data_IF_918242553055
#
_entry.id   IF_918242553055
#
_cell.length_a   1.000
_cell.length_b   1.000
_cell.length_c   1.000
_cell.angle_alpha   90.00
_cell.angle_beta   90.00
_cell.angle_gamma   90.00
#
_symmetry.space_group_name_H-M   'P 1'
#
loop_
_entity.id
_entity.type
_entity.pdbx_description
1 polymer ?
#
# COMPACT_ATOMS: atom_id res chain seq x y z
N UNK A 1 5.58 -14.54 14.29
CA UNK A 1 5.33 -12.88 13.63
C UNK A 1 5.53 -11.77 14.86
N UNK A 2 5.47 -11.99 16.68
CA UNK A 2 5.34 -11.27 17.07
C UNK A 2 6.89 -10.31 17.71
N UNK A 3 7.38 -10.99 17.68
CA UNK A 3 8.94 -10.52 17.59
C UNK A 3 9.48 -9.79 16.98
N UNK A 4 8.86 -9.66 15.29
CA UNK A 4 9.29 -9.41 14.23
C UNK A 4 8.70 -7.71 14.35
N UNK A 5 6.98 -8.05 14.64
CA UNK A 5 5.97 -6.85 14.81
C UNK A 5 6.16 -5.98 15.96
N UNK A 6 6.56 -6.33 17.69
CA UNK A 6 6.67 -5.86 18.76
C UNK A 6 7.57 -5.19 18.85
N UNK A 7 8.91 -5.72 18.21
CA UNK A 7 10.25 -5.88 19.01
C UNK A 7 11.17 -4.86 18.05
N UNK A 8 11.08 -4.62 17.13
CA UNK A 8 11.47 -3.61 15.78
C UNK A 8 11.36 -2.25 16.06
N UNK A 9 12.70 -1.93 15.99
CA UNK A 9 12.01 0.10 16.05
C UNK A 9 11.88 0.52 14.33
N UNK A 10 11.13 1.90 14.33
CA UNK A 10 10.96 2.48 13.61
C UNK A 10 11.89 2.24 12.02
N UNK A 11 13.15 2.12 12.32
CA UNK A 11 14.51 1.93 11.66
C UNK A 11 14.33 0.67 10.61
N UNK A 12 13.60 -0.21 11.49
CA UNK A 12 13.72 -1.62 11.25
C UNK A 12 12.40 -2.22 10.09
N UNK A 13 11.60 -1.03 10.31
CA UNK A 13 10.16 -1.42 9.26
C UNK A 13 10.32 -1.38 8.43
N UNK A 14 9.94 -1.98 7.38
CA UNK A 14 9.97 -1.84 5.62
C UNK A 14 7.94 -1.88 4.74
N UNK A 15 7.40 -0.88 5.74
CA UNK A 15 6.25 -0.87 5.00
C UNK A 15 6.20 -0.02 4.04
N UNK A 16 5.57 0.46 3.26
CA UNK A 16 5.28 1.89 2.13
C UNK A 16 5.15 2.81 3.03
N UNK A 17 5.12 3.84 2.64
CA UNK A 17 4.54 5.28 3.37
C UNK A 17 3.16 5.60 3.15
N UNK A 18 2.74 5.34 2.15
CA UNK A 18 1.32 4.74 1.50
C UNK A 18 0.09 4.23 3.07
N UNK A 19 1.07 3.12 3.84
CA UNK A 19 0.23 2.30 4.65
C UNK A 19 0.43 3.20 5.94
N UNK A 20 1.01 3.88 6.41
CA UNK A 20 1.33 4.79 7.64
C UNK A 20 0.75 6.27 7.40
N UNK A 21 0.27 6.47 6.69
CA UNK A 21 -0.59 8.15 6.83
C UNK A 21 -1.68 7.83 7.52
N UNK A 22 -2.17 8.96 8.04
CA UNK A 22 -3.48 9.02 8.92
C UNK A 22 -4.66 9.23 7.99
N UNK A 23 -5.89 8.42 8.63
CA UNK A 23 -6.67 7.67 8.06
C UNK A 23 -7.37 8.95 7.60
N UNK A 24 -7.19 10.39 8.38
CA UNK A 24 -8.51 11.26 8.30
C UNK A 24 -9.77 11.12 8.48
N UNK A 25 -10.39 11.21 7.14
CA UNK A 25 -12.04 10.97 6.55
C UNK A 25 -11.93 9.72 5.43
N UNK A 26 -12.83 9.25 5.45
CA UNK A 26 -13.69 8.12 4.76
C UNK A 26 -12.90 8.38 2.86
N UNK A 27 -12.58 9.90 2.84
CA UNK A 27 -12.25 9.71 1.74
C UNK A 27 -10.97 9.76 1.33
N UNK A 28 -10.26 10.02 2.02
CA UNK A 28 -8.84 9.73 2.12
C UNK A 28 -8.53 8.48 2.72
N UNK A 29 -8.98 7.51 3.30
CA UNK A 29 -9.02 6.10 3.84
C UNK A 29 -9.06 5.21 2.80
N UNK A 30 -10.40 5.63 2.29
CA UNK A 30 -10.77 4.77 0.63
C UNK A 30 -9.64 4.64 -0.12
N UNK A 31 -9.67 6.00 -0.66
CA UNK A 31 -8.35 5.97 -1.50
C UNK A 31 -7.20 5.77 -1.43
N UNK A 32 -6.80 5.95 -0.26
CA UNK A 32 -5.14 4.97 0.06
C UNK A 32 -5.48 3.63 -0.21
N UNK A 33 -7.00 3.10 0.46
CA UNK A 33 -7.21 1.70 0.32
C UNK A 33 -7.10 1.27 -1.34
N UNK A 34 -7.90 1.99 -2.01
CA UNK A 34 -8.27 1.58 -3.08
C UNK A 34 -6.32 1.73 -4.01
N UNK A 35 -5.85 3.03 -3.95
CA UNK A 35 -3.99 2.67 -4.50
C UNK A 35 -3.49 1.59 -4.14
N UNK A 36 -3.55 1.30 -2.49
CA UNK A 36 -2.69 0.06 -2.26
C UNK A 36 -3.38 -1.62 -2.49
N UNK A 37 -5.25 -1.70 -2.75
CA UNK A 37 -5.17 -2.36 -2.94
C UNK A 37 -4.72 -3.08 -4.18
N UNK A 38 -5.05 -2.30 -5.47
CA UNK A 38 -4.62 -2.55 -6.96
C UNK A 38 -3.32 -2.68 -6.83
N UNK A 39 -2.31 -2.12 -6.18
CA UNK A 39 -0.92 -2.51 -6.11
C UNK A 39 -0.68 -4.12 -5.87
N UNK A 40 -1.74 -4.32 -4.33
CA UNK A 40 -1.08 -5.49 -3.62
C UNK A 40 -2.24 -7.00 -4.70
N UNK A 41 -2.79 -6.73 -5.21
CA UNK A 41 -3.33 -7.68 -6.07
C UNK A 41 -2.40 -7.79 -7.37
N UNK A 42 -1.79 -6.47 -8.14
CA UNK A 42 -0.80 -7.00 -9.04
C UNK A 42 0.75 -7.86 -8.25
N UNK A 43 1.11 -7.25 -7.01
CA UNK A 43 1.95 -7.85 -6.59
C UNK A 43 1.88 -9.40 -6.63
N UNK A 44 0.34 -9.60 -5.46
CA UNK A 44 0.09 -11.07 -5.48
C UNK A 44 0.46 -11.62 -6.77
N UNK A 45 -0.46 -11.21 -7.64
CA UNK A 45 0.00 -11.91 -9.30
C UNK A 45 0.83 -12.36 -9.18
N UNK A 46 1.57 -11.28 -9.67
CA UNK A 46 3.26 -11.36 -10.26
C UNK A 46 4.44 -12.50 -8.81
N UNK A 47 3.63 -12.82 -8.16
CA UNK A 47 4.50 -14.08 -6.89
C UNK A 47 3.72 -15.09 -6.76
N UNK A 48 2.97 -15.20 -8.12
CA UNK A 48 2.73 -16.95 -8.33
C UNK A 48 3.44 -17.58 -9.22
N UNK A 49 4.22 -16.55 -10.01
CA UNK A 49 5.28 -16.60 -10.62
C UNK A 49 6.56 -17.15 -10.09
N UNK A 50 7.01 -16.94 -8.51
CA UNK A 50 7.78 -17.07 -7.73
C UNK A 50 8.53 -18.74 -7.85
N UNK A 51 9.82 -18.58 -7.88
CA UNK A 51 10.15 -20.12 -7.55
C UNK A 51 10.33 -20.57 -5.57
N UNK A 52 9.86 -19.48 -4.70
CA UNK A 52 10.11 -20.10 -4.20
C UNK A 52 8.53 -20.18 -3.18
N UNK A 53 8.26 -21.75 -2.70
CA UNK A 53 6.75 -22.52 -3.09
C UNK A 53 5.77 -21.51 -1.39
N UNK A 54 6.68 -21.24 -0.64
CA UNK A 54 6.18 -20.21 0.57
C UNK A 54 5.59 -19.26 0.07
N UNK A 55 6.31 -18.40 -0.85
CA UNK A 55 6.00 -16.83 -1.43
C UNK A 55 4.63 -17.42 -2.59
N UNK A 56 4.41 -18.11 -3.41
CA UNK A 56 3.13 -18.65 -3.92
C UNK A 56 2.55 -19.09 -3.46
N UNK A 57 2.42 -20.05 -2.10
CA UNK A 57 1.41 -20.48 -1.55
C UNK A 57 0.60 -19.15 -0.27
N UNK A 58 1.40 -18.51 0.11
CA UNK A 58 0.54 -16.73 0.55
C UNK A 58 -0.09 -16.32 -0.38
N UNK A 59 0.53 -15.92 -1.92
CA UNK A 59 0.28 -15.02 -3.07
C UNK A 59 -1.48 -15.43 -3.64
N UNK A 60 -1.08 -17.14 -3.51
CA UNK A 60 -2.77 -17.63 -3.87
C UNK A 60 -3.72 -17.57 -2.94
N UNK A 61 -3.70 -17.91 -1.70
CA UNK A 61 -4.31 -17.43 -0.45
C UNK A 61 -4.85 -15.52 -0.35
N UNK A 62 -3.83 -14.99 -0.52
CA UNK A 62 -4.33 -13.52 -0.50
C UNK A 62 -4.85 -12.79 -1.14
N UNK A 63 -4.50 -13.39 -2.69
CA UNK A 63 -4.78 -12.48 -4.14
C UNK A 63 -6.29 -12.81 -4.23
N UNK A 64 -7.16 -13.52 -3.23
CA UNK A 64 -8.45 -13.65 -3.14
C UNK A 64 -8.93 -12.44 -2.46
N UNK A 65 -8.65 -12.45 -1.28
CA UNK A 65 -8.82 -11.32 -0.30
C UNK A 65 -8.81 -9.92 -1.12
N UNK A 66 -7.55 -9.50 -1.76
CA UNK A 66 -7.26 -8.70 -1.92
C UNK A 66 -8.17 -8.15 -3.32
N UNK A 67 -8.71 -9.27 -4.27
CA UNK A 67 -9.54 -9.42 -5.10
C UNK A 67 -10.80 -8.39 -4.41
N UNK A 68 -11.57 -8.98 -3.16
CA UNK A 68 -12.35 -8.20 -2.47
C UNK A 68 -12.15 -7.22 -2.25
N UNK A 69 -10.90 -6.94 -2.05
CA UNK A 69 -10.34 -5.24 -1.38
C UNK A 69 -10.52 -4.30 -2.19
N UNK A 70 -10.21 -4.67 -3.55
CA UNK A 70 -9.96 -3.99 -4.92
C UNK A 70 -11.30 -3.89 -5.23
N UNK A 71 -12.39 -4.35 -4.86
CA UNK A 71 -13.92 -4.70 -5.72
C UNK A 71 -14.72 -3.49 -5.00
N UNK A 72 -14.20 -3.39 -3.46
CA UNK A 72 -14.89 -2.67 -2.52
C UNK A 72 -14.41 -1.49 -2.59
N UNK A 73 -13.30 -1.05 -2.18
CA UNK A 73 -12.07 0.11 -1.94
C UNK A 73 -12.74 0.81 -3.55
N UNK A 74 -12.68 0.31 -4.97
CA UNK A 74 -12.99 0.68 -5.99
C UNK A 74 -14.67 0.97 -6.04
N UNK A 75 -15.49 0.14 -5.70
CA UNK A 75 -16.66 0.97 -5.42
C UNK A 75 -16.83 2.19 -4.97
N UNK A 76 -16.25 2.62 -3.58
CA UNK A 76 -16.55 3.30 -3.07
C UNK A 76 -15.63 4.93 -3.62
N UNK A 77 -14.97 4.63 -4.03
CA UNK A 77 -13.90 5.67 -5.19
C UNK A 77 -14.69 6.31 -6.16
N UNK A 78 -15.73 5.32 -6.88
CA UNK A 78 -16.80 5.42 -7.85
C UNK A 78 -18.13 6.33 -7.37
N UNK A 79 -18.29 5.72 -5.71
CA UNK A 79 -19.58 6.46 -5.43
C UNK A 79 -19.15 7.63 -4.34
N UNK A 80 -17.99 8.16 -4.42
CA UNK A 80 -17.73 9.43 -3.63
C UNK A 80 -17.22 10.30 -4.66
N UNK A 81 -16.54 9.87 -5.64
CA UNK A 81 -16.06 10.87 -6.84
C UNK A 81 -17.61 11.60 -7.69
N UNK A 82 -18.31 10.33 -7.90
CA UNK A 82 -19.43 10.41 -8.64
C UNK A 82 -20.81 10.66 -8.18
N UNK A 83 -20.09 11.06 -6.74
CA UNK A 83 -21.39 10.99 -5.77
C UNK A 83 -22.20 13.00 -5.42
N UNK A 84 -21.51 13.51 -4.64
CA UNK A 84 -21.96 14.58 -4.42
C UNK A 84 -21.16 15.73 -4.49
N UNK A 85 -21.10 17.04 -4.82
CA UNK A 85 -19.86 17.94 -5.06
C UNK A 85 -19.16 18.28 -3.76
N UNK A 86 -19.70 17.59 -2.63
CA UNK A 86 -18.78 17.11 -0.97
C UNK A 86 -18.05 16.55 -1.46
N UNK A 87 -18.62 15.25 -1.79
CA UNK A 87 -17.97 14.02 -1.60
C UNK A 87 -16.77 13.95 -2.84
N UNK A 88 -17.18 14.76 -4.17
CA UNK A 88 -16.04 14.98 -5.03
C UNK A 88 -14.74 15.67 -4.52
N UNK A 89 -15.26 16.78 -3.60
CA UNK A 89 -14.15 17.41 -3.16
C UNK A 89 -13.15 16.72 -2.19
N UNK A 90 -14.05 16.12 -1.49
CA UNK A 90 -13.51 15.56 -0.51
C UNK A 90 -11.96 14.62 -1.31
N UNK A 91 -12.48 13.49 -2.28
CA UNK A 91 -11.75 12.72 -3.05
C UNK A 91 -10.68 13.55 -3.78
N UNK A 92 -10.85 14.57 -4.39
CA UNK A 92 -9.96 15.66 -4.70
C UNK A 92 -9.01 15.71 -3.54
N UNK A 93 -9.13 16.31 -2.82
CA UNK A 93 -8.56 16.66 -1.72
C UNK A 93 -7.01 15.47 -1.18
N UNK A 94 -7.99 14.23 -1.29
CA UNK A 94 -7.52 12.67 -0.60
C UNK A 94 -6.59 13.11 -1.53
N UNK A 95 -6.95 12.83 -2.92
CA UNK A 95 -5.87 12.45 -4.61
C UNK A 95 -4.41 13.49 -4.26
N UNK A 96 -4.80 14.63 -3.91
CA UNK A 96 -3.63 15.30 -3.85
C UNK A 96 -2.53 15.10 -2.66
N UNK A 97 -3.45 15.09 -1.02
CA UNK A 97 -2.86 14.55 0.00
C UNK A 97 -1.83 13.24 -0.39
N UNK A 98 -2.73 12.05 -1.18
CA UNK A 98 -1.95 10.87 -1.42
C UNK A 98 -1.03 10.47 -2.25
N UNK A 99 -0.97 11.03 -3.51
CA UNK A 99 -0.17 10.92 -4.35
C UNK A 99 0.80 10.84 -4.73
N UNK A 100 1.76 11.59 -3.75
CA UNK A 100 3.09 11.79 -3.63
C UNK A 100 3.23 10.13 -3.04
N UNK A 101 2.72 9.49 -2.19
CA UNK A 101 3.12 8.39 -1.31
C UNK A 101 3.13 6.62 -2.52
N UNK A 102 2.64 7.09 -3.96
CA UNK A 102 2.19 6.26 -4.69
C UNK A 102 3.46 5.60 -5.59
N UNK A 103 4.36 7.16 -5.58
CA UNK A 103 5.76 6.71 -6.38
C UNK A 103 6.45 5.43 -5.72
N UNK A 104 6.60 5.33 -4.35
CA UNK A 104 7.40 4.09 -3.70
C UNK A 104 6.89 2.65 -4.14
N UNK A 105 5.82 2.33 -4.35
CA UNK A 105 5.12 1.34 -5.06
C UNK A 105 5.83 0.33 -6.03
N UNK A 106 6.62 1.44 -6.70
CA UNK A 106 7.24 1.11 -7.97
C UNK A 106 8.82 1.31 -8.03
N UNK A 107 8.92 2.00 -6.91
CA UNK A 107 10.62 1.83 -6.35
C UNK A 107 11.73 0.18 -6.27
N UNK A 108 12.22 0.00 -7.68
CA UNK A 108 12.87 -0.97 -7.60
C UNK A 108 14.68 -0.81 -7.05
N UNK A 109 14.79 -1.21 -6.05
CA UNK A 109 16.07 -1.49 -5.24
C UNK A 109 16.98 -3.12 -5.76
N UNK A 110 18.30 -2.61 -4.65
CA UNK A 110 19.56 -3.62 -5.02
C UNK A 110 17.94 -5.66 -5.05
N UNK A 111 17.73 -4.96 -3.80
CA UNK A 111 17.01 -6.48 -3.01
C UNK A 111 16.07 -7.27 -4.30
N UNK A 112 14.97 -5.80 -4.47
CA UNK A 112 14.33 -6.43 -5.70
C UNK A 112 14.90 -6.64 -7.21
N UNK A 113 15.81 -6.57 -7.46
CA UNK A 113 16.84 -7.09 -8.12
C UNK A 113 17.32 -7.86 -8.05
N UNK A 114 18.34 -8.61 -7.10
CA UNK A 114 18.20 -9.82 -6.43
C UNK A 114 17.10 -10.89 -6.45
N UNK A 115 16.20 -10.49 -5.93
CA UNK A 115 14.83 -10.96 -5.99
C UNK A 115 14.16 -11.75 -7.68
N UNK A 116 14.53 -11.03 -8.12
CA UNK A 116 13.99 -11.18 -9.72
C UNK A 116 15.43 -12.25 -10.45
N UNK A 117 16.42 -12.04 -10.08
CA UNK A 117 17.67 -12.35 -10.53
C UNK A 117 17.64 -14.24 -9.83
N UNK A 118 17.30 -14.41 -8.66
CA UNK A 118 16.88 -15.31 -8.00
C UNK A 118 15.18 -16.11 -8.40
N UNK A 119 14.42 -15.63 -9.31
CA UNK A 119 13.57 -16.25 -9.91
C UNK A 119 12.08 -15.87 -8.71
N UNK A 120 12.75 -15.41 -7.47
CA UNK A 120 11.77 -15.80 -6.42
C UNK A 120 10.71 -14.67 -6.05
N UNK A 121 10.64 -13.37 -6.82
CA UNK A 121 10.62 -11.83 -6.72
C UNK A 121 10.14 -11.49 -8.20
N UNK A 122 9.76 -9.85 -8.20
CA UNK A 122 9.00 -9.52 -9.47
C UNK A 122 9.78 -8.55 -9.08
N UNK A 123 9.95 -7.36 -10.43
CA UNK A 123 10.19 -5.93 -10.25
C UNK A 123 9.20 -5.00 -10.30
N UNK A 124 9.01 -4.09 -9.06
CA UNK A 124 8.03 -3.29 -8.76
C UNK A 124 7.64 -2.49 -10.19
N UNK A 125 8.77 -2.22 -10.56
CA UNK A 125 8.68 -1.30 -12.14
C UNK A 125 7.51 -1.56 -12.96
N UNK A 126 7.39 -3.08 -12.98
CA UNK A 126 6.86 -3.58 -14.14
C UNK A 126 5.82 -3.32 -13.81
N UNK A 127 4.97 -3.62 -12.43
CA UNK A 127 3.75 -3.44 -12.25
C UNK A 127 3.08 -1.92 -12.51
N UNK A 128 3.99 -0.71 -12.61
CA UNK A 128 2.89 0.45 -12.89
C UNK A 128 2.27 0.65 -13.84
N UNK A 129 2.48 0.22 -15.37
CA UNK A 129 1.63 0.12 -16.65
C UNK A 129 -0.16 -0.15 -16.23
N UNK A 130 0.32 -1.65 -15.36
CA UNK A 130 -0.92 -2.16 -14.77
C UNK A 130 -1.82 -1.52 -13.82
N UNK A 131 -1.32 -0.91 -13.49
CA UNK A 131 -1.80 -0.25 -12.04
C UNK A 131 -2.39 0.48 -11.96
N UNK A 132 -1.93 1.62 -13.41
CA UNK A 132 -2.23 3.33 -13.69
C UNK A 132 -3.58 2.55 -14.05
N UNK A 133 -3.75 1.74 -15.37
CA UNK A 133 -4.73 0.93 -16.30
C UNK A 133 -5.56 0.93 -15.41
N UNK A 134 -5.64 0.07 -14.55
CA UNK A 134 -6.88 -0.54 -13.09
C UNK A 134 -7.23 1.41 -12.67
N UNK A 135 -5.95 2.08 -12.08
CA UNK A 135 -6.73 2.94 -11.64
C UNK A 135 -7.43 3.97 -12.49
N UNK A 136 -7.18 4.21 -13.88
CA UNK A 136 -7.67 5.05 -14.39
C UNK A 136 -9.20 4.46 -14.48
N UNK A 137 -9.37 3.23 -15.40
CA UNK A 137 -10.85 2.69 -15.45
C UNK A 137 -11.89 3.16 -14.22
N UNK A 138 -11.26 3.41 -12.94
CA UNK A 138 -12.14 3.60 -11.75
C UNK A 138 -12.60 5.05 -11.41
N UNK A 139 -10.79 6.05 -11.99
CA UNK A 139 -11.09 7.26 -11.74
C UNK A 139 -11.91 8.49 -13.05
N UNK A 140 -12.30 6.90 -14.41
CA UNK A 140 -12.88 7.64 -15.25
C UNK A 140 -14.33 7.72 -15.20
N UNK A 141 -14.90 6.53 -14.57
CA UNK A 141 -16.21 6.62 -13.35
C UNK A 141 -16.26 6.93 -12.50
N UNK A 142 -15.62 7.66 -11.65
CA UNK A 142 -15.39 8.58 -10.52
C UNK A 142 -15.59 9.87 -11.27
N UNK A 143 -15.09 10.40 -12.04
CA UNK A 143 -14.92 11.88 -12.54
C UNK A 143 -13.78 12.71 -12.18
N UNK A 144 -12.82 11.82 -11.76
CA UNK A 144 -11.12 11.70 -11.44
C UNK A 144 -10.38 11.78 -12.11
N UNK A 145 -9.35 12.30 -12.25
CA UNK A 145 -8.10 12.65 -12.92
C UNK A 145 -7.02 12.32 -12.13
N UNK A 146 -5.80 11.83 -12.38
CA UNK A 146 -4.62 11.87 -11.78
C UNK A 146 -4.03 12.50 -12.45
N UNK A 147 -3.14 13.27 -11.15
CA UNK A 147 -2.32 14.53 -11.36
C UNK A 147 -0.71 13.98 -12.20
N UNK A 148 -0.84 15.12 -13.07
CA UNK A 148 0.16 14.73 -14.23
C UNK A 148 1.64 14.64 -13.51
N UNK A 149 2.04 15.45 -13.22
CA UNK A 149 3.58 16.04 -12.49
C UNK A 149 2.84 15.84 -10.51
N UNK A 150 4.00 15.29 -9.79
CA UNK A 150 3.94 15.58 -8.54
C UNK A 150 5.49 14.75 -8.18
N UNK A 151 6.06 15.38 -7.22
CA UNK A 151 6.93 14.90 -6.50
C UNK A 151 6.42 13.20 -5.47
N UNK A 152 7.45 12.76 -5.23
CA UNK A 152 7.27 11.52 -4.78
C UNK A 152 7.92 10.93 -3.69
N UNK A 153 7.05 10.84 -2.79
CA UNK A 153 7.45 10.46 -1.06
C UNK A 153 8.54 8.82 -1.52
N UNK A 154 9.75 8.64 -0.48
CA UNK A 154 10.23 7.39 -0.69
C UNK A 154 10.74 7.35 0.29
N UNK A 155 11.17 5.97 0.92
CA UNK A 155 11.81 6.05 2.52
C UNK A 155 11.40 4.76 3.28
N UNK A 156 10.23 4.26 3.47
CA UNK A 156 9.84 3.40 3.56
C UNK A 156 10.60 2.19 3.82
N UNK A 157 10.86 1.69 2.91
CA UNK A 157 11.30 0.40 2.04
C UNK A 157 12.36 -0.04 2.88
N UNK A 158 13.43 1.41 3.14
CA UNK A 158 14.73 1.95 3.70
C UNK A 158 14.61 2.05 5.27
N UNK A 159 13.44 1.78 5.76
CA UNK A 159 13.61 2.24 6.97
C UNK A 159 13.60 3.98 7.52
N UNK A 160 13.27 4.54 6.45
CA UNK A 160 12.97 6.16 6.42
C UNK A 160 11.55 6.62 6.41
N UNK A 161 11.04 6.19 7.62
CA UNK A 161 9.28 6.68 7.83
C UNK A 161 8.77 8.00 7.83
N UNK A 162 7.80 9.02 7.50
CA UNK A 162 6.91 9.67 8.02
C UNK A 162 7.12 9.77 9.26
N UNK A 163 6.49 11.20 10.33
CA UNK A 163 6.53 11.34 11.52
C UNK A 163 5.40 10.32 12.00
N UNK A 164 4.27 9.70 11.31
CA UNK A 164 3.41 9.26 11.81
C UNK A 164 3.61 7.79 12.35
N UNK A 165 4.82 7.33 11.87
CA UNK A 165 5.58 5.96 12.04
C UNK A 165 5.51 5.50 13.76
N UNK A 166 6.40 6.46 14.34
CA UNK A 166 6.74 6.77 15.47
C UNK A 166 5.31 6.68 16.46
N UNK A 167 3.90 7.43 16.39
CA UNK A 167 3.09 7.32 16.60
C UNK A 167 2.15 6.02 17.07
N UNK A 168 2.34 5.56 15.86
CA UNK A 168 1.84 3.84 15.31
C UNK A 168 2.12 2.69 16.34
N UNK A 169 3.86 2.74 16.13
CA UNK A 169 4.45 1.67 16.70
C UNK A 169 4.29 2.26 18.48
N UNK A 170 4.59 3.15 19.05
CA UNK A 170 4.28 4.00 20.18
C UNK A 170 3.11 2.94 20.83
N UNK A 171 1.91 2.99 19.69
CA UNK A 171 0.40 2.65 20.59
C UNK A 171 0.70 0.86 20.36
N UNK A 172 1.14 0.58 19.12
CA UNK A 172 0.79 -1.06 18.68
C UNK A 172 1.65 -2.19 19.76
N UNK A 173 2.91 -1.24 19.93
CA UNK A 173 3.90 -1.90 20.63
C UNK A 173 4.26 -2.11 22.70
N UNK A 174 3.17 -1.32 23.04
CA UNK A 174 3.24 -0.37 24.35
C UNK A 174 2.77 -1.47 25.71
N UNK A 175 1.90 -2.48 25.14
CA UNK A 175 1.67 -3.92 25.93
C UNK A 175 3.20 -4.73 25.93
N UNK A 176 3.69 -5.28 25.18
CA UNK A 176 4.91 -5.90 24.61
C UNK A 176 6.05 -4.99 25.42
N UNK A 177 6.33 -3.64 24.91
CA UNK A 177 7.26 -3.35 25.69
C UNK A 177 7.33 -3.45 27.46
N UNK A 178 6.15 -2.60 27.76
CA UNK A 178 5.84 -2.75 29.31
C UNK A 178 6.01 -3.91 29.90
N UNK A 179 5.53 -5.23 29.05
CA UNK A 179 5.52 -6.38 29.82
C UNK A 179 6.42 -7.35 28.96
N UNK A 180 7.95 -7.39 28.68
CA UNK A 180 8.38 -8.45 27.96
C UNK A 180 8.68 -9.59 28.15
N UNK A 181 8.61 -10.56 27.18
CA UNK A 181 8.84 -12.02 27.46
C UNK A 181 7.99 -12.83 27.97
N UNK A 182 6.58 -12.47 27.76
CA UNK A 182 5.15 -13.16 28.38
C UNK A 182 4.43 -14.08 27.24
N UNK A 183 4.13 -14.95 27.29
CA UNK A 183 2.73 -15.66 26.28
C UNK A 183 1.33 -14.88 26.46
N UNK A 184 0.86 -14.79 25.57
CA UNK A 184 -0.49 -14.88 24.82
C UNK A 184 -0.63 -15.44 23.95
#
# INVERSE_FOLDING_TARGET
>A
EDTLAMLRKEREYRNFLICEVPNEDFAQTILRQFFFDVFHYLQYEALKSSSDETLVAIAEKSIKEVAYHVRYSGEWVIRLGDGTDISHEKMKSALEFLWPFTGELFESDELDAWAVEKEIGFDPAALKKGWTEKVNAVFDQAGLQLPEKAWMQSGGKKGYHTEYMGYILSELQMMQRTYPGLEW
#
